data_IF_645536479307
#
_entry.id   IF_645536479307
#
_cell.length_a   1.000
_cell.length_b   1.000
_cell.length_c   1.000
_cell.angle_alpha   90.00
_cell.angle_beta   90.00
_cell.angle_gamma   90.00
#
_symmetry.space_group_name_H-M   'P 1'
#
loop_
_entity.id
_entity.type
_entity.pdbx_description
1 polymer ?
#
# COMPACT_ATOMS: atom_id res chain seq x y z
N UNK A 1 -15.41 -6.30 7.95
CA UNK A 1 -14.02 -5.75 8.99
C UNK A 1 -14.10 -4.50 9.01
N UNK A 2 -13.49 -3.71 10.22
CA UNK A 2 -13.63 -2.31 10.05
C UNK A 2 -11.99 -2.04 10.09
N UNK A 3 -11.56 -1.06 8.65
CA UNK A 3 -10.42 -0.23 8.72
C UNK A 3 -10.48 1.21 9.58
N UNK A 4 -9.89 1.32 10.20
CA UNK A 4 -9.40 2.58 10.81
C UNK A 4 -7.99 3.25 10.63
N UNK A 5 -7.98 4.41 11.51
CA UNK A 5 -6.66 4.93 11.83
C UNK A 5 -6.09 4.03 12.78
N UNK A 6 -6.24 3.06 13.15
CA UNK A 6 -5.99 2.02 14.53
C UNK A 6 -5.29 0.92 14.09
N UNK A 7 -6.10 0.87 13.13
CA UNK A 7 -5.79 -0.83 12.16
C UNK A 7 -4.29 -0.81 12.20
N UNK A 8 -3.86 -2.22 12.32
CA UNK A 8 -2.56 -2.82 12.37
C UNK A 8 -1.82 -3.53 11.03
N UNK A 9 -0.89 -3.05 10.76
CA UNK A 9 -0.13 -3.89 9.15
C UNK A 9 0.93 -5.08 10.06
N UNK A 10 0.24 -6.32 9.95
CA UNK A 10 1.25 -7.43 10.67
C UNK A 10 1.52 -8.12 9.39
N UNK A 11 3.23 -8.31 9.48
CA UNK A 11 4.02 -8.65 8.42
C UNK A 11 4.83 -9.71 9.49
N UNK A 12 5.67 -10.43 8.65
CA UNK A 12 6.42 -11.65 8.87
C UNK A 12 7.93 -11.77 8.34
N UNK A 13 8.87 -10.47 8.56
CA UNK A 13 10.23 -10.33 7.73
C UNK A 13 10.05 -9.82 6.44
N UNK A 14 10.16 -8.35 6.87
CA UNK A 14 9.98 -7.58 5.55
C UNK A 14 11.37 -6.68 5.01
N UNK A 15 11.18 -6.66 3.18
CA UNK A 15 12.26 -5.93 2.64
C UNK A 15 12.19 -4.98 2.48
N UNK A 16 13.38 -4.07 2.73
CA UNK A 16 13.25 -2.67 2.61
C UNK A 16 11.63 -1.89 1.94
N UNK A 17 12.06 -2.33 -0.02
CA UNK A 17 10.88 -2.13 -0.23
C UNK A 17 8.97 -2.04 0.03
N UNK A 18 9.18 -3.23 0.86
CA UNK A 18 7.81 -3.75 1.59
C UNK A 18 7.49 -2.73 2.78
N UNK A 19 8.68 -2.57 3.34
CA UNK A 19 8.83 -1.43 5.13
C UNK A 19 8.40 0.01 4.13
N UNK A 20 9.03 0.40 3.20
CA UNK A 20 8.46 2.01 2.66
C UNK A 20 7.08 2.07 2.18
N UNK A 21 6.65 0.92 1.48
CA UNK A 21 4.92 0.64 1.02
C UNK A 21 4.28 0.56 2.17
N UNK A 22 4.63 -0.29 3.50
CA UNK A 22 4.05 0.09 4.38
C UNK A 22 3.86 1.06 5.79
N UNK A 23 4.87 1.80 5.57
CA UNK A 23 5.36 2.96 5.94
C UNK A 23 4.32 4.39 4.84
N UNK A 24 3.83 3.90 3.56
CA UNK A 24 3.04 4.99 2.97
C UNK A 24 1.57 4.83 3.05
N UNK A 25 0.97 3.24 3.54
CA UNK A 25 -0.35 3.16 3.85
C UNK A 25 -0.40 3.87 5.09
N UNK A 26 0.18 3.94 5.87
CA UNK A 26 0.34 4.78 7.49
C UNK A 26 0.09 5.80 7.24
N UNK A 27 0.65 6.47 6.17
CA UNK A 27 0.73 8.05 6.18
C UNK A 27 -0.90 8.14 5.41
N UNK A 28 -0.80 7.32 4.49
CA UNK A 28 -2.20 7.36 4.07
C UNK A 28 -3.73 6.92 5.12
N UNK A 29 -3.44 6.33 5.83
CA UNK A 29 -4.58 5.84 6.61
C UNK A 29 -4.43 7.29 7.77
N UNK A 30 -3.48 8.06 7.98
CA UNK A 30 -3.40 9.57 8.86
C UNK A 30 -3.65 10.32 7.77
N UNK A 31 -3.73 10.56 6.80
CA UNK A 31 -4.19 11.51 5.87
C UNK A 31 -5.96 11.48 5.77
N UNK A 32 -6.42 10.11 5.99
CA UNK A 32 -8.00 10.08 5.41
C UNK A 32 -8.78 10.12 6.92
N UNK A 33 -8.18 9.19 7.81
CA UNK A 33 -8.64 9.55 9.06
C UNK A 33 -8.90 9.80 9.85
N UNK A 34 -10.10 9.78 10.62
CA UNK A 34 -9.96 11.42 11.87
C UNK A 34 -9.48 10.35 13.14
N UNK A 35 -8.95 10.78 14.06
CA UNK A 35 -8.54 10.84 15.30
C UNK A 35 -9.57 9.06 16.02
N UNK A 36 -9.27 8.43 16.51
CA UNK A 36 -10.27 7.73 17.21
C UNK A 36 -9.45 6.61 18.07
N UNK A 37 -10.39 6.13 19.33
CA UNK A 37 -9.85 5.54 20.26
C UNK A 37 -10.46 3.98 19.99
N UNK A 38 -11.39 3.81 18.74
CA UNK A 38 -11.97 2.39 18.57
C UNK A 38 -10.94 1.88 17.87
N UNK A 39 -10.60 0.22 17.94
CA UNK A 39 -9.83 -0.38 17.95
C UNK A 39 -9.96 -0.65 15.98
N UNK A 40 -9.27 -1.00 15.16
CA UNK A 40 -9.38 -1.12 13.98
C UNK A 40 -8.69 -2.48 13.78
N UNK A 41 -9.67 -2.84 12.52
CA UNK A 41 -8.91 -4.73 11.96
C UNK A 41 -7.95 -4.34 11.62
N UNK A 42 -7.08 -5.87 11.83
CA UNK A 42 -5.71 -5.89 11.36
C UNK A 42 -5.31 -5.94 9.25
N UNK A 43 -4.43 -5.75 8.85
CA UNK A 43 -4.01 -6.04 7.92
C UNK A 43 -3.39 -6.81 7.79
N UNK A 44 -2.82 -8.05 7.31
CA UNK A 44 -1.82 -9.36 7.67
C UNK A 44 -1.10 -9.94 6.31
N UNK A 45 -0.17 -9.73 6.62
CA UNK A 45 0.74 -9.69 5.17
C UNK A 45 0.94 -11.61 5.13
N UNK A 46 1.15 -12.40 3.77
CA UNK A 46 1.25 -13.38 4.02
C UNK A 46 2.15 -13.86 2.37
N UNK A 47 2.90 -14.86 2.99
CA UNK A 47 3.49 -15.16 1.35
C UNK A 47 2.76 -16.25 0.64
N UNK A 48 2.43 -16.27 -0.99
CA UNK A 48 2.27 -16.95 -1.57
C UNK A 48 2.93 -17.68 -2.70
N UNK A 49 3.27 -18.51 -2.65
CA UNK A 49 4.47 -18.62 -4.00
C UNK A 49 4.05 -19.16 -5.21
N UNK A 50 2.66 -19.65 -5.04
CA UNK A 50 1.31 -19.89 -6.16
C UNK A 50 1.33 -19.17 -6.80
N UNK A 51 0.98 -17.39 -6.26
CA UNK A 51 0.60 -16.58 -7.10
C UNK A 51 1.72 -16.38 -8.22
N UNK A 52 1.21 -15.80 -9.17
CA UNK A 52 2.36 -15.32 -10.17
C UNK A 52 3.41 -14.36 -9.75
N UNK A 53 4.90 -13.81 -10.31
CA UNK A 53 5.29 -13.02 -9.72
C UNK A 53 4.94 -11.63 -10.00
N UNK A 54 4.95 -10.59 -9.35
CA UNK A 54 4.30 -9.66 -8.96
C UNK A 54 3.06 -9.04 -8.70
N UNK A 55 2.14 -10.60 -8.50
CA UNK A 55 0.86 -10.56 -8.71
C UNK A 55 0.68 -10.96 -6.34
N UNK A 56 -0.53 -10.49 -6.35
CA UNK A 56 -1.28 -10.51 -5.18
C UNK A 56 -2.82 -10.76 -4.92
N UNK A 57 -3.01 -11.29 -3.80
CA UNK A 57 -4.60 -11.32 -3.29
C UNK A 57 -4.97 -10.36 -1.87
N UNK A 58 -5.90 -9.73 -2.17
CA UNK A 58 -6.88 -9.16 -0.98
C UNK A 58 -7.98 -9.82 -0.55
N UNK A 59 -7.86 -10.04 0.40
CA UNK A 59 -9.13 -10.86 0.62
C UNK A 59 -9.44 -10.64 2.52
N UNK A 60 -10.50 -10.62 2.49
CA UNK A 60 -11.54 -10.47 4.26
C UNK A 60 -11.24 -12.25 5.07
N UNK A 61 -10.51 -12.41 5.66
CA UNK A 61 -10.32 -13.73 6.69
C UNK A 61 -10.31 -13.80 8.16
N UNK A 62 -11.37 -14.08 8.72
CA UNK A 62 -10.45 -13.63 10.65
C UNK A 62 -11.16 -12.74 10.92
N UNK A 63 -12.11 -11.62 9.98
CA UNK A 63 -11.97 -10.35 10.62
C UNK A 63 -10.51 -9.66 10.36
N UNK A 64 -9.36 -10.12 9.48
CA UNK A 64 -8.58 -9.24 8.73
C UNK A 64 -8.92 -9.34 7.51
N UNK A 65 -7.96 -8.17 6.72
CA UNK A 65 -7.78 -8.07 5.71
C UNK A 65 -6.12 -8.80 5.68
N UNK A 66 -6.53 -10.37 4.70
CA UNK A 66 -4.96 -10.61 4.22
C UNK A 66 -4.20 -10.21 3.05
N UNK A 67 -3.34 -9.87 2.95
CA UNK A 67 -2.88 -9.79 1.56
C UNK A 67 -1.59 -10.54 1.45
N UNK A 68 -2.22 -11.88 0.81
CA UNK A 68 -0.93 -12.67 0.13
C UNK A 68 -0.20 -11.86 -1.33
N UNK A 69 0.94 -12.40 -1.74
CA UNK A 69 1.55 -11.86 -2.25
C UNK A 69 2.94 -13.03 -3.18
N UNK A 70 3.31 -13.09 -3.87
CA UNK A 70 4.09 -14.20 -4.44
C UNK A 70 5.70 -13.33 -4.17
N UNK A 71 5.83 -11.89 -4.06
CA UNK A 71 7.60 -12.31 -3.98
C UNK A 71 6.84 -10.50 -3.45
N UNK A 72 8.30 -9.74 -3.08
CA UNK A 72 8.55 -8.43 -2.98
C UNK A 72 7.38 -7.36 -3.46
N UNK A 73 7.56 -7.28 -4.99
CA UNK A 73 6.70 -6.34 -5.80
C UNK A 73 5.17 -6.18 -5.44
N UNK A 74 4.62 -7.58 -5.50
CA UNK A 74 3.68 -8.01 -4.92
C UNK A 74 2.68 -7.67 -3.73
N UNK A 75 3.68 -7.51 -2.91
CA UNK A 75 3.46 -6.94 -1.56
C UNK A 75 3.18 -5.66 -1.59
N UNK A 76 4.05 -4.76 -2.11
CA UNK A 76 3.96 -3.13 -2.61
C UNK A 76 2.99 -3.15 -3.52
N UNK A 77 2.93 -3.60 -4.33
CA UNK A 77 1.36 -3.24 -5.17
C UNK A 77 0.14 -3.41 -4.28
N UNK A 78 -0.07 -4.78 -3.46
CA UNK A 78 -0.94 -5.06 -2.98
C UNK A 78 -1.34 -3.78 -1.44
N UNK A 79 -0.31 -3.51 -1.27
CA UNK A 79 -0.20 -2.45 0.23
C UNK A 79 -0.65 -1.03 -0.61
N UNK A 80 -0.10 -0.21 -2.28
CA UNK A 80 -0.80 0.67 -2.88
C UNK A 80 -2.19 0.65 -3.43
N UNK A 81 -2.83 -0.80 -3.56
CA UNK A 81 -3.98 -1.25 -3.77
C UNK A 81 -4.71 -0.98 -2.98
N UNK A 82 -5.02 -1.39 -1.56
CA UNK A 82 -5.39 -1.20 -0.10
C UNK A 82 -5.49 0.17 -0.03
N UNK A 83 -4.70 1.33 -0.29
CA UNK A 83 -4.67 2.76 -0.34
C UNK A 83 -5.43 3.29 -1.46
N UNK A 84 -5.31 2.86 -2.53
CA UNK A 84 -6.14 3.29 -3.38
C UNK A 84 -8.01 2.83 -3.24
N UNK A 85 -7.98 1.54 -3.40
CA UNK A 85 -9.25 0.96 -2.96
C UNK A 85 -10.20 1.33 -2.06
N UNK A 86 -9.58 1.85 -0.40
CA UNK A 86 -10.35 1.08 0.54
C UNK A 86 -10.02 3.17 0.84
N UNK A 87 -8.76 3.65 0.74
CA UNK A 87 -8.70 5.12 1.38
C UNK A 87 -9.00 5.72 0.15
N UNK A 88 -9.01 5.75 -0.99
CA UNK A 88 -9.33 6.68 -2.44
C UNK A 88 -8.00 7.46 -2.58
N UNK A 89 -6.80 6.67 -1.95
CA UNK A 89 -5.82 7.43 -2.28
C UNK A 89 -5.20 6.92 -3.64
N UNK A 90 -5.13 8.37 -4.50
CA UNK A 90 -4.84 7.68 -6.00
C UNK A 90 -3.58 7.59 -6.34
N UNK A 91 -2.34 6.83 -7.40
CA UNK A 91 -1.56 6.94 -7.16
C UNK A 91 -1.14 8.28 -7.91
N UNK A 92 0.05 8.78 -7.39
CA UNK A 92 0.82 10.30 -7.85
C UNK A 92 -0.25 11.48 -7.16
N UNK A 93 -0.58 11.28 -6.03
CA UNK A 93 -2.14 11.77 -5.96
C UNK A 93 -1.38 13.39 -5.63
N UNK A 94 0.14 13.41 -4.61
CA UNK A 94 1.24 14.33 -4.80
C UNK A 94 1.29 15.25 -6.43
N UNK A 95 0.63 14.46 -7.27
CA UNK A 95 0.76 15.62 -8.71
C UNK A 95 -0.12 15.88 -9.37
N UNK A 96 -1.66 15.21 -8.66
CA UNK A 96 -3.05 15.77 -9.10
C UNK A 96 -3.45 16.75 -7.98
N UNK A 97 -2.87 17.20 -7.09
CA UNK A 97 -3.84 17.97 -5.68
C UNK A 97 -4.84 17.33 -5.32
N UNK A 98 -4.90 16.25 -4.99
CA UNK A 98 -5.50 15.25 -4.65
C UNK A 98 -6.16 15.95 -3.35
N UNK A 99 -7.14 16.17 -2.85
CA UNK A 99 -7.79 16.53 -1.58
C UNK A 99 -8.04 15.03 -0.90
N UNK A 100 -7.88 14.71 0.28
CA UNK A 100 -8.24 13.75 0.95
C UNK A 100 -9.67 14.29 1.74
N UNK A 101 -10.68 13.07 1.69
CA UNK A 101 -12.14 13.08 2.01
C UNK A 101 -11.64 12.34 3.72
N UNK A 102 -12.33 13.17 4.71
CA UNK A 102 -11.79 12.30 6.18
C UNK A 102 -13.18 11.43 6.21
N UNK A 103 -12.69 10.49 6.74
CA UNK A 103 -13.54 9.03 7.41
C UNK A 103 -13.24 8.84 8.61
N UNK A 104 -14.37 8.48 9.64
CA UNK A 104 -13.84 8.13 10.69
C UNK A 104 -13.02 6.19 10.65
N UNK A 105 -13.73 5.73 9.25
CA UNK A 105 -13.89 4.36 9.13
C UNK A 105 -14.41 3.88 7.68
N UNK A 106 -13.48 3.04 7.39
CA UNK A 106 -14.24 2.15 6.13
C UNK A 106 -14.63 1.01 6.17
N UNK A 107 -15.76 0.50 6.19
CA UNK A 107 -16.21 -1.23 6.11
C UNK A 107 -15.96 -2.15 5.34
N UNK A 108 -14.77 -3.27 5.07
CA UNK A 108 -14.99 -3.86 4.19
C UNK A 108 -15.72 -5.14 4.10
N UNK A 109 -16.20 -5.54 3.11
CA UNK A 109 -17.70 -6.58 3.39
C UNK A 109 -16.39 -8.23 3.94
N UNK A 110 -16.97 -9.14 4.37
CA UNK A 110 -16.46 -10.14 4.41
C UNK A 110 -16.47 -10.94 3.55
N UNK A 111 -17.21 -11.00 2.68
CA UNK A 111 -16.74 -11.85 1.49
C UNK A 111 -15.78 -11.04 0.21
N UNK A 112 -15.33 -10.37 0.92
CA UNK A 112 -14.40 -9.60 -0.36
C UNK A 112 -13.53 -10.07 -1.11
N UNK A 113 -12.96 -10.04 -1.83
CA UNK A 113 -12.14 -10.56 -2.35
C UNK A 113 -11.39 -9.95 -3.73
N UNK A 114 -10.19 -10.13 -4.18
CA UNK A 114 -9.53 -8.96 -5.18
C UNK A 114 -7.99 -10.10 -5.52
N UNK A 115 -8.12 -10.49 -6.46
CA UNK A 115 -6.38 -10.81 -7.48
C UNK A 115 -6.15 -10.17 -8.27
N UNK A 116 -5.18 -9.65 -8.07
CA UNK A 116 -4.46 -8.95 -9.27
C UNK A 116 -3.82 -9.99 -10.24
N UNK A 117 -4.29 -8.87 -11.75
CA UNK A 117 -3.54 -9.79 -12.79
C UNK A 117 -2.22 -9.63 -13.04
N UNK A 118 -1.45 -10.14 -13.78
CA UNK A 118 0.09 -10.35 -14.29
C UNK A 118 0.33 -8.85 -14.69
N UNK A 119 1.50 -8.76 -15.15
CA UNK A 119 1.80 -7.38 -15.64
C UNK A 119 1.81 -7.73 -16.70
N UNK A 120 1.35 -6.49 -17.72
CA UNK A 120 1.67 -6.95 -19.38
C UNK A 120 2.85 -6.70 -19.68
N UNK A 121 3.32 -5.48 -19.63
CA UNK A 121 5.26 -5.38 -19.72
C UNK A 121 5.81 -5.23 -17.91
N UNK A 122 7.17 -6.47 -18.54
CA UNK A 122 8.02 -6.76 -17.49
C UNK A 122 8.96 -5.19 -17.27
N UNK A 123 8.90 -4.41 -17.62
CA UNK A 123 9.87 -3.03 -17.17
C UNK A 123 8.93 -2.20 -17.50
N UNK A 124 8.92 -1.34 -16.20
CA UNK A 124 7.83 -0.07 -15.70
C UNK A 124 8.47 0.45 -15.35
N UNK A 125 8.61 1.96 -15.26
CA UNK A 125 9.23 2.62 -14.56
C UNK A 125 9.02 4.24 -14.86
N UNK A 126 9.37 5.46 -14.69
CA UNK A 126 9.45 6.90 -14.97
C UNK A 126 10.82 7.12 -15.04
N UNK A 127 10.82 7.38 -16.50
CA UNK A 127 12.04 8.64 -16.77
C UNK A 127 11.96 10.67 -16.25
N UNK A 128 12.24 10.95 -15.50
CA UNK A 128 12.70 12.14 -15.48
C UNK A 128 13.59 13.12 -15.90
N UNK A 129 13.14 13.87 -16.96
CA UNK A 129 14.54 14.35 -17.73
C UNK A 129 14.64 16.31 -17.18
N UNK A 130 13.63 16.45 -16.25
CA UNK A 130 14.16 17.42 -15.30
C UNK A 130 15.11 16.99 -14.34
N UNK A 131 16.24 17.36 -14.17
CA UNK A 131 16.95 17.76 -13.68
C UNK A 131 16.67 18.70 -12.22
N UNK A 132 16.63 19.35 -12.94
CA UNK A 132 16.29 20.62 -11.68
C UNK A 132 15.59 20.82 -10.78
N UNK A 133 14.18 20.11 -11.34
CA UNK A 133 13.39 20.38 -10.42
C UNK A 133 13.26 19.06 -9.36
N UNK A 134 13.96 18.03 -9.41
CA UNK A 134 14.40 16.66 -8.86
C UNK A 134 15.79 16.83 -8.32
N UNK A 135 16.53 18.05 -7.93
CA UNK A 135 17.75 18.03 -7.63
C UNK A 135 18.23 17.87 -6.19
N UNK A 136 17.06 17.84 -4.56
CA UNK A 136 17.08 17.61 -3.76
C UNK A 136 16.70 16.00 -3.38
N UNK A 137 15.70 15.68 -4.63
CA UNK A 137 15.70 13.94 -4.47
C UNK A 137 16.72 13.41 -5.11
N UNK A 138 17.85 13.77 -5.48
CA UNK A 138 18.74 12.95 -6.38
C UNK A 138 19.93 13.34 -4.80
N UNK A 139 20.01 14.28 -4.45
CA UNK A 139 20.96 14.32 -3.21
C UNK A 139 20.49 13.53 -2.36
N UNK A 140 19.45 13.50 -1.86
CA UNK A 140 18.44 12.79 -0.35
C UNK A 140 18.69 11.30 -0.55
N UNK A 141 19.03 10.88 -1.90
CA UNK A 141 19.23 9.23 -2.27
C UNK A 141 20.48 9.09 -2.23
N UNK A 142 21.77 9.98 -2.57
CA UNK A 142 22.68 9.52 -2.85
C UNK A 142 23.41 9.08 -1.45
N UNK A 143 23.00 10.00 -0.46
CA UNK A 143 23.17 9.37 1.05
C UNK A 143 22.89 8.29 1.77
N UNK A 144 22.19 7.65 1.01
CA UNK A 144 21.84 6.26 1.26
C UNK A 144 22.84 4.86 0.67
N UNK A 145 23.42 5.49 -0.67
CA UNK A 145 24.29 4.55 -1.46
C UNK A 145 25.93 4.25 -1.27
N UNK A 146 26.21 5.53 -0.13
CA UNK A 146 27.40 5.13 0.39
C UNK A 146 27.69 4.43 1.33
#
# INVERSE_FOLDING_TARGET
MILNRNSQIISCGETKPVQYAVSALYRDMKAVFTETDAPGDAIRLAKDSDLAPECFCLQVHDNALLLTAADTLGFVYGLFEVSRRFLGVQPFWFWNDQKFIKTDSVTVPQNFTYESKPARVRYRGWFVNDETLISHWKVERRSDLS
#
